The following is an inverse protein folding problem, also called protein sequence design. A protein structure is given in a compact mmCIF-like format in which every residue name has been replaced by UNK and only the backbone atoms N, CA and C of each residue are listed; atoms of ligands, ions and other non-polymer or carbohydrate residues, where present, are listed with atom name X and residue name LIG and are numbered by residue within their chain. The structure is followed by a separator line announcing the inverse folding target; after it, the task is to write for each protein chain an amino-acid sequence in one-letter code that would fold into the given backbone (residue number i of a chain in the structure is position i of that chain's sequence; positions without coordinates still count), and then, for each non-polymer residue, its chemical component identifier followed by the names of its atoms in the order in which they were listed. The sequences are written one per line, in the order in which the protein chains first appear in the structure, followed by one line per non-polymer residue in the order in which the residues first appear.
data_IF_894024973519
#
_entry.id   IF_894024973519
#
_cell.length_a   1.000
_cell.length_b   1.000
_cell.length_c   1.000
_cell.angle_alpha   90.00
_cell.angle_beta   90.00
_cell.angle_gamma   90.00
#
_symmetry.space_group_name_H-M   'P 1'
#
loop_
_entity.id
_entity.type
_entity.pdbx_description
1 polymer ?
#
# COMPACT_ATOMS: atom_id res chain seq x y z
N UNK A 1 42.97 19.86 36.86
CA UNK A 1 42.26 18.03 36.24
C UNK A 1 40.54 18.80 36.17
N UNK A 2 39.87 19.71 36.99
CA UNK A 2 38.84 19.93 37.20
C UNK A 2 37.88 20.46 35.69
N UNK A 3 38.30 21.12 35.25
CA UNK A 3 38.01 21.45 33.65
C UNK A 3 37.75 20.79 32.69
N UNK A 4 38.54 19.55 32.66
CA UNK A 4 38.93 18.17 31.65
C UNK A 4 37.23 17.81 31.85
N UNK A 5 36.94 17.39 33.27
CA UNK A 5 36.18 16.36 33.74
C UNK A 5 34.74 16.97 33.23
N UNK A 6 34.49 18.65 32.96
CA UNK A 6 33.55 18.97 32.86
C UNK A 6 32.64 18.91 31.48
N UNK A 7 33.65 18.78 30.74
CA UNK A 7 33.51 18.75 29.55
C UNK A 7 33.85 17.73 29.22
N UNK A 8 34.07 16.91 29.86
CA UNK A 8 33.52 15.11 29.12
C UNK A 8 32.30 14.55 29.36
N UNK A 9 32.15 15.49 31.01
CA UNK A 9 30.23 15.32 31.32
C UNK A 9 29.25 15.81 30.17
N UNK A 10 29.35 17.24 30.02
CA UNK A 10 28.80 18.14 28.78
C UNK A 10 28.56 17.14 27.05
N UNK A 11 29.80 16.58 27.27
CA UNK A 11 30.06 15.75 25.85
C UNK A 11 28.98 14.31 25.74
N UNK A 12 29.04 13.92 26.99
CA UNK A 12 28.01 12.24 27.28
C UNK A 12 26.60 12.62 27.22
N UNK A 13 26.42 14.13 27.88
CA UNK A 13 25.07 14.20 27.92
C UNK A 13 24.31 15.13 26.48
N UNK A 14 24.59 15.56 25.64
CA UNK A 14 24.45 15.99 24.30
C UNK A 14 24.25 15.37 23.43
N UNK A 15 24.98 13.83 23.18
CA UNK A 15 25.04 13.15 22.30
C UNK A 15 23.69 12.49 22.29
N UNK A 16 23.09 11.72 23.42
CA UNK A 16 21.30 11.41 23.23
C UNK A 16 20.19 13.03 23.03
N UNK A 17 20.63 14.22 23.29
CA UNK A 17 19.57 15.33 23.09
C UNK A 17 20.05 15.23 21.38
N UNK A 18 21.30 14.96 20.96
CA UNK A 18 21.17 15.48 19.44
C UNK A 18 20.65 14.62 18.72
N UNK A 19 20.65 13.35 19.22
CA UNK A 19 19.81 12.37 18.37
C UNK A 19 18.41 12.33 18.51
N UNK A 20 17.95 12.55 19.74
CA UNK A 20 16.60 12.84 20.21
C UNK A 20 16.26 14.01 19.43
N UNK A 21 16.24 14.80 18.93
CA UNK A 21 16.25 16.49 18.48
C UNK A 21 16.14 16.17 16.32
N UNK A 22 17.62 15.00 16.33
CA UNK A 22 17.62 14.18 14.98
C UNK A 22 16.04 13.35 14.45
N UNK A 23 15.74 12.59 15.65
CA UNK A 23 14.62 11.92 15.39
C UNK A 23 13.88 12.92 15.43
N UNK A 24 13.06 14.22 16.16
CA UNK A 24 12.01 14.57 16.35
C UNK A 24 11.83 15.91 15.38
N UNK A 25 13.09 15.79 14.16
CA UNK A 25 13.16 16.84 13.00
C UNK A 25 11.68 16.63 12.55
N UNK A 26 11.27 17.93 11.77
CA UNK A 26 10.21 17.77 11.18
C UNK A 26 9.84 16.26 9.64
N UNK A 27 10.77 16.68 9.01
CA UNK A 27 10.99 15.43 8.01
C UNK A 27 10.59 14.17 9.14
N UNK A 28 11.65 14.05 9.86
CA UNK A 28 11.54 12.31 10.21
C UNK A 28 10.42 12.07 11.02
N UNK A 29 9.63 13.12 11.44
CA UNK A 29 8.21 13.25 11.82
C UNK A 29 7.24 12.67 10.85
N UNK A 30 7.31 13.38 9.65
CA UNK A 30 6.54 13.17 8.55
C UNK A 30 6.90 11.13 8.18
N UNK A 31 7.99 11.45 8.08
CA UNK A 31 8.33 9.87 7.44
C UNK A 31 7.87 9.33 8.49
N UNK A 32 7.78 9.17 9.75
CA UNK A 32 7.43 8.33 10.67
C UNK A 32 5.85 8.34 10.62
N UNK A 33 5.40 9.19 10.63
CA UNK A 33 3.72 9.60 10.80
C UNK A 33 3.28 8.40 8.87
N UNK A 34 3.74 8.71 7.93
CA UNK A 34 3.85 7.98 6.69
C UNK A 34 3.44 6.61 7.10
N UNK A 35 5.28 6.24 7.11
CA UNK A 35 5.61 4.77 7.57
C UNK A 35 4.13 3.78 8.63
N UNK A 36 3.86 4.75 9.90
CA UNK A 36 3.31 4.10 11.18
C UNK A 36 2.11 4.06 10.79
N UNK A 37 1.35 5.62 10.38
CA UNK A 37 -0.52 5.72 10.05
C UNK A 37 -0.75 5.51 8.38
N UNK A 38 0.05 5.65 7.55
CA UNK A 38 -1.26 5.93 6.55
C UNK A 38 -0.32 4.75 5.33
N UNK A 39 0.82 4.07 5.51
CA UNK A 39 1.00 3.34 4.72
C UNK A 39 0.82 1.91 5.74
N UNK A 40 0.85 2.36 6.70
CA UNK A 40 0.24 1.22 7.71
C UNK A 40 -1.46 0.62 6.46
N UNK A 41 -2.13 1.88 6.75
CA UNK A 41 -3.51 1.64 6.36
C UNK A 41 -3.72 1.31 4.97
N UNK A 42 -3.15 1.69 4.37
CA UNK A 42 -2.90 1.36 2.77
C UNK A 42 -2.45 -0.15 2.47
N UNK A 43 -1.41 -0.68 2.96
CA UNK A 43 -1.06 -1.75 3.23
C UNK A 43 -1.89 -2.95 3.79
N UNK A 44 -3.26 -2.43 4.50
CA UNK A 44 -4.19 -2.82 5.70
C UNK A 44 -5.16 -3.30 4.68
N UNK A 45 -5.48 -2.36 4.30
CA UNK A 45 -6.71 -1.82 2.87
C UNK A 45 -6.44 -3.14 2.00
N UNK A 46 -5.12 -2.97 1.55
CA UNK A 46 -4.49 -4.04 0.00
C UNK A 46 -4.65 -5.68 0.52
N UNK A 47 -4.49 -5.53 2.15
CA UNK A 47 -4.53 -7.24 2.38
C UNK A 47 -6.25 -7.23 2.53
N UNK A 48 -7.17 -6.69 2.90
CA UNK A 48 -8.77 -6.67 2.95
C UNK A 48 -9.07 -6.84 1.61
N UNK A 49 -8.73 -5.96 0.55
CA UNK A 49 -8.97 -6.56 -0.60
C UNK A 49 -8.26 -8.01 -0.79
N UNK A 50 -7.31 -8.22 -0.94
CA UNK A 50 -7.15 -9.06 -1.47
C UNK A 50 -7.67 -10.42 -0.54
N UNK A 51 -8.26 -10.56 0.34
CA UNK A 51 -9.00 -11.82 1.10
C UNK A 51 -10.32 -11.47 1.04
N UNK A 52 -11.00 -10.52 0.39
CA UNK A 52 -12.14 -10.41 -0.14
C UNK A 52 -12.03 -10.93 -1.35
N UNK A 53 -11.09 -10.69 -2.67
CA UNK A 53 -11.44 -11.34 -3.94
C UNK A 53 -10.63 -12.99 -3.39
N UNK A 54 -10.05 -13.41 -2.92
CA UNK A 54 -9.67 -14.82 -2.47
C UNK A 54 -11.04 -15.16 -1.81
N UNK A 55 -12.07 -14.72 -1.40
CA UNK A 55 -13.17 -15.15 -0.72
C UNK A 55 -14.19 -15.82 -1.91
N UNK A 56 -14.45 -15.61 -3.09
CA UNK A 56 -14.96 -16.55 -3.98
C UNK A 56 -15.73 -15.25 -4.75
N UNK A 57 -14.39 -14.29 -5.78
CA UNK A 57 -15.36 -13.63 -6.49
C UNK A 57 -15.51 -15.17 -7.89
N UNK A 58 -16.47 -15.74 -8.06
CA UNK A 58 -16.63 -16.28 -9.66
C UNK A 58 -17.80 -16.01 -9.82
N UNK A 59 -18.10 -15.79 -11.03
CA UNK A 59 -19.23 -15.39 -11.67
C UNK A 59 -20.10 -16.80 -11.67
N UNK A 60 -21.54 -16.06 -10.90
CA UNK A 60 -22.33 -16.70 -10.30
C UNK A 60 -22.98 -18.40 -11.25
N UNK A 61 -22.95 -17.83 -12.79
CA UNK A 61 -23.45 -18.87 -14.05
C UNK A 61 -22.28 -19.44 -14.88
N UNK A 62 -21.03 -20.08 -14.35
CA UNK A 62 -19.87 -20.91 -14.95
C UNK A 62 -20.43 -22.42 -15.29
N UNK A 63 -19.81 -22.70 -16.14
CA UNK A 63 -20.30 -24.42 -16.50
C UNK A 63 -19.33 -24.81 -15.34
N UNK A 64 -20.18 -25.99 -14.60
CA UNK A 64 -19.27 -26.85 -14.06
C UNK A 64 -17.66 -27.05 -14.35
N UNK A 65 -17.39 -27.29 -15.23
CA UNK A 65 -15.94 -27.48 -15.57
C UNK A 65 -15.36 -26.10 -16.37
N UNK A 66 -15.59 -25.16 -16.27
CA UNK A 66 -15.02 -23.89 -16.04
C UNK A 66 -14.69 -23.76 -14.87
N UNK A 67 -15.42 -23.96 -13.68
CA UNK A 67 -15.21 -23.43 -12.50
C UNK A 67 -13.46 -23.56 -11.94
N UNK A 68 -13.24 -24.79 -11.91
CA UNK A 68 -11.29 -24.61 -11.54
C UNK A 68 -10.50 -23.70 -12.57
N UNK A 69 -10.49 -23.62 -13.71
CA UNK A 69 -10.11 -22.56 -14.56
C UNK A 69 -10.07 -21.24 -14.19
N UNK A 70 -11.30 -20.83 -14.17
CA UNK A 70 -11.77 -19.42 -13.62
C UNK A 70 -11.64 -19.05 -12.23
N UNK A 71 -11.62 -19.95 -11.49
CA UNK A 71 -11.02 -19.88 -9.90
C UNK A 71 -9.37 -19.32 -10.04
N UNK A 72 -8.75 -20.35 -10.67
CA UNK A 72 -7.16 -20.36 -10.61
C UNK A 72 -6.74 -18.63 -11.10
N UNK A 73 -7.87 -18.40 -12.24
CA UNK A 73 -7.24 -17.12 -12.94
C UNK A 73 -7.79 -15.87 -12.23
N UNK A 74 -8.90 -15.85 -11.16
CA UNK A 74 -8.94 -15.13 -10.85
C UNK A 74 -8.15 -14.75 -9.30
N UNK A 75 -8.09 -16.15 -8.72
CA UNK A 75 -6.49 -16.27 -7.77
C UNK A 75 -5.44 -15.21 -8.26
N UNK A 76 -5.07 -15.95 -9.36
CA UNK A 76 -3.84 -15.21 -10.26
C UNK A 76 -3.77 -13.68 -10.24
N UNK A 77 -4.58 -13.44 -10.68
CA UNK A 77 -5.19 -11.96 -11.13
C UNK A 77 -4.90 -11.19 -9.81
N UNK A 78 -5.55 -11.76 -8.34
CA UNK A 78 -6.18 -10.80 -7.11
C UNK A 78 -4.72 -10.62 -6.74
N UNK A 79 -4.08 -11.99 -6.99
CA UNK A 79 -2.52 -11.96 -6.30
C UNK A 79 -1.73 -10.95 -7.07
N UNK A 80 -1.86 -10.53 -8.06
CA UNK A 80 -0.84 -9.86 -9.19
C UNK A 80 -0.81 -8.89 -8.77
N UNK A 81 -2.80 -7.99 -8.64
CA UNK A 81 -2.99 -6.90 -8.58
C UNK A 81 -2.17 -6.27 -6.88
N UNK A 82 -2.76 -7.17 -5.83
CA UNK A 82 -2.31 -6.95 -4.74
C UNK A 82 -0.66 -6.54 -4.71
N UNK A 83 0.23 -7.46 -4.97
CA UNK A 83 1.62 -6.94 -5.25
C UNK A 83 2.03 -6.04 -6.11
N UNK A 84 1.11 -5.20 -6.91
CA UNK A 84 1.11 -4.29 -7.57
C UNK A 84 0.88 -3.43 -7.23
N UNK A 85 -0.11 -2.74 -6.50
CA UNK A 85 -0.50 -1.76 -5.89
C UNK A 85 0.48 -1.72 -4.32
N UNK A 86 0.78 -2.60 -3.41
CA UNK A 86 1.90 -2.78 -2.44
C UNK A 86 3.30 -2.30 -3.61
N UNK A 87 3.46 -2.65 -4.34
CA UNK A 87 5.16 -2.05 -5.32
C UNK A 87 4.68 -0.90 -5.07
N UNK A 88 3.88 0.19 -5.72
CA UNK A 88 3.37 1.39 -6.19
C UNK A 88 3.44 1.79 -4.87
N UNK A 89 2.58 1.62 -4.14
CA UNK A 89 2.48 2.63 -2.53
C UNK A 89 3.83 2.79 -2.13
N UNK A 90 4.93 1.31 -2.01
CA UNK A 90 5.87 1.46 -1.47
C UNK A 90 7.40 1.88 -2.33
N UNK A 91 6.81 2.92 -3.48
CA UNK A 91 7.80 3.16 -4.08
C UNK A 91 8.66 4.46 -3.82
N UNK A 92 10.13 4.54 -3.29
CA UNK A 92 10.69 5.45 -2.48
C UNK A 92 10.92 6.76 -3.26
N UNK A 93 10.10 6.87 -4.63
CA UNK A 93 10.06 8.06 -4.97
C UNK A 93 8.91 8.85 -4.90
N UNK A 94 7.74 8.47 -4.94
CA UNK A 94 6.67 8.22 -4.04
C UNK A 94 6.33 8.91 -2.78
N UNK A 95 6.94 8.06 -2.04
CA UNK A 95 6.96 7.66 -0.07
C UNK A 95 7.96 9.09 -0.10
N UNK A 96 9.06 9.69 -0.69
CA UNK A 96 9.37 10.44 0.00
C UNK A 96 8.94 11.99 -0.82
N UNK A 97 7.87 11.66 -1.73
CA UNK A 97 7.31 13.04 -2.55
C UNK A 97 5.90 13.22 -1.27
N UNK A 98 5.58 12.14 -0.50
CA UNK A 98 4.38 12.10 -0.06
C UNK A 98 4.71 12.82 1.63
N UNK A 99 6.15 12.23 2.18
CA UNK A 99 6.60 12.54 2.77
C UNK A 99 6.98 14.05 3.59
N UNK A 100 7.09 14.86 2.02
CA UNK A 100 7.42 16.38 2.26
C UNK A 100 5.73 17.16 2.05
N UNK A 101 5.39 16.37 2.06
CA UNK A 101 3.73 16.98 1.88
C UNK A 101 3.41 17.13 3.12
N UNK A 102 2.74 15.64 3.67
CA UNK A 102 3.26 15.56 4.75
C UNK A 102 3.50 16.58 6.12
N UNK A 103 4.89 16.38 5.91
CA UNK A 103 5.74 17.69 6.69
C UNK A 103 5.35 19.24 6.41
N UNK A 104 5.09 20.02 4.95
CA UNK A 104 4.19 20.67 4.78
C UNK A 104 3.33 21.02 5.21
N UNK A 105 2.30 20.27 5.44
CA UNK A 105 1.02 20.27 6.00
C UNK A 105 0.40 20.26 7.03
N UNK A 106 1.64 19.28 8.24
CA UNK A 106 1.57 19.79 9.31
C UNK A 106 2.56 20.48 10.54
N UNK A 107 2.16 20.18 11.24
CA UNK A 107 3.42 21.03 12.26
C UNK A 107 4.07 20.03 12.68
N UNK A 108 5.63 20.26 13.69
CA UNK A 108 6.51 19.08 14.04
C UNK A 108 5.27 18.21 15.52
N UNK A 109 5.22 19.20 16.21
CA UNK A 109 3.78 19.04 17.21
C UNK A 109 2.66 18.43 16.89
N UNK A 110 2.08 18.31 15.95
CA UNK A 110 0.83 17.63 15.29
C UNK A 110 1.43 16.55 14.85
N UNK A 111 2.71 16.29 13.90
CA UNK A 111 3.19 15.20 13.66
C UNK A 111 3.37 14.10 15.16
N UNK A 112 4.33 14.66 16.10
CA UNK A 112 4.18 14.12 17.15
C UNK A 112 2.65 13.55 17.76
N UNK A 113 2.32 14.29 17.70
CA UNK A 113 0.76 13.98 18.26
C UNK A 113 -0.12 12.61 17.90
N UNK A 114 0.05 12.54 16.61
CA UNK A 114 -0.25 11.31 15.53
C UNK A 114 0.29 10.42 16.11
N UNK A 115 1.78 10.38 16.35
CA UNK A 115 2.61 9.04 16.52
C UNK A 115 2.18 8.96 17.90
N UNK A 116 2.09 9.89 18.89
CA UNK A 116 1.26 9.28 20.17
C UNK A 116 0.24 8.46 20.16
N UNK A 117 -0.55 9.01 19.36
CA UNK A 117 -2.04 8.30 19.94
C UNK A 117 -2.34 7.05 18.44
N UNK A 118 -1.09 6.43 17.68
CA UNK A 118 -0.86 5.64 17.00
C UNK A 118 -0.97 4.08 17.52
N UNK A 119 -0.63 4.00 19.17
CA UNK A 119 -0.64 2.91 19.39
C UNK A 119 -2.22 2.75 20.35
N UNK A 120 -3.17 3.68 20.48
CA UNK A 120 -4.27 3.38 20.92
C UNK A 120 -5.79 3.56 20.37
N UNK A 121 -5.57 4.72 19.43
CA UNK A 121 -6.38 4.57 18.16
C UNK A 121 -6.37 3.78 17.51
N UNK A 122 -7.86 3.63 16.82
CA UNK A 122 -8.03 2.72 15.56
C UNK A 122 -6.98 3.41 14.21
N UNK A 123 -6.74 2.91 13.46
CA UNK A 123 -5.68 3.23 12.82
C UNK A 123 -6.83 4.12 11.57
N UNK A 124 -7.67 3.72 11.16
CA UNK A 124 -8.40 3.91 10.21
C UNK A 124 -9.04 5.57 10.30
N UNK A 125 -9.04 6.03 11.87
CA UNK A 125 -9.79 7.04 12.32
C UNK A 125 -8.12 8.24 12.13
N UNK A 126 -7.04 7.79 12.29
CA UNK A 126 -5.90 8.72 12.49
C UNK A 126 -5.57 8.81 11.43
N UNK A 127 -5.71 7.60 9.81
CA UNK A 127 -5.91 8.14 8.86
C UNK A 127 -6.20 9.31 8.24
N UNK A 128 -7.71 8.73 8.59
CA UNK A 128 -8.59 9.69 7.99
C UNK A 128 -8.10 11.38 8.44
N UNK A 129 -7.98 11.42 10.00
CA UNK A 129 -7.52 12.90 10.40
C UNK A 129 -6.45 13.71 9.71
N UNK A 130 -5.16 12.48 9.66
CA UNK A 130 -4.07 12.81 9.06
C UNK A 130 -4.59 13.60 7.29
N UNK A 131 -5.01 12.39 6.89
CA UNK A 131 -5.20 12.84 4.82
C UNK A 131 -6.54 14.58 5.00
N UNK A 132 -6.75 14.41 5.81
CA UNK A 132 -7.51 15.62 5.98
C UNK A 132 -6.96 17.27 6.14
N UNK A 133 -5.67 17.05 6.07
CA UNK A 133 -4.91 18.25 5.42
C UNK A 133 -5.16 18.97 4.19
N UNK A 134 -4.90 19.93 3.59
CA UNK A 134 -4.58 20.43 2.42
C UNK A 134 -3.86 19.81 1.67
N UNK A 135 -4.22 19.04 0.51
CA UNK A 135 -3.58 18.27 -0.97
C UNK A 135 -2.93 17.26 -0.23
N UNK A 136 -3.10 16.57 0.51
CA UNK A 136 -2.88 14.96 0.73
C UNK A 136 -3.74 14.30 0.24
N UNK A 137 -5.19 14.26 0.49
CA UNK A 137 -5.94 13.38 -0.27
C UNK A 137 -5.75 13.44 -1.57
N UNK A 138 -5.56 14.79 -2.33
CA UNK A 138 -5.50 14.81 -3.94
C UNK A 138 -4.55 13.93 -4.02
N UNK A 139 -3.30 14.02 -3.68
CA UNK A 139 -1.89 13.57 -3.97
C UNK A 139 -2.26 12.08 -4.09
N UNK A 140 -2.73 11.28 -2.83
CA UNK A 140 -3.09 9.59 -3.11
C UNK A 140 -3.99 9.84 -4.15
N UNK A 141 -5.53 10.11 -4.42
CA UNK A 141 -5.99 10.52 -5.27
C UNK A 141 -5.42 10.33 -6.90
N UNK A 142 -4.55 11.40 -6.96
CA UNK A 142 -3.48 11.40 -8.29
C UNK A 142 -2.76 10.24 -8.32
N UNK A 143 -2.09 9.62 -7.44
CA UNK A 143 -1.16 8.58 -7.45
C UNK A 143 -2.15 7.13 -7.74
N UNK A 144 -3.25 7.20 -7.26
CA UNK A 144 -4.05 6.34 -7.71
C UNK A 144 -4.59 6.50 -9.31
N UNK A 145 -5.02 7.27 -9.70
CA UNK A 145 -5.01 7.80 -10.83
C UNK A 145 -4.05 7.39 -11.82
N UNK A 146 -2.95 7.84 -11.42
CA UNK A 146 -1.55 7.83 -12.69
C UNK A 146 -1.60 6.09 -12.44
N UNK A 147 -1.94 5.39 -11.49
CA UNK A 147 -1.74 3.61 -11.61
C UNK A 147 -3.17 3.06 -12.42
N UNK A 148 -3.81 3.97 -12.25
CA UNK A 148 -4.74 3.68 -13.29
C UNK A 148 -4.83 3.46 -14.33
N UNK A 149 -4.50 4.89 -15.26
CA UNK A 149 -4.04 5.26 -16.42
C UNK A 149 -2.44 4.28 -16.90
N UNK A 150 -1.42 4.23 -15.94
CA UNK A 150 -0.46 2.97 -16.21
C UNK A 150 -0.77 1.90 -16.22
N UNK A 151 -2.18 1.28 -15.23
CA UNK A 151 -2.69 -0.08 -15.79
C UNK A 151 -2.42 -0.50 -17.05
N UNK A 152 -3.58 0.36 -18.26
CA UNK A 152 -3.19 -0.05 -19.82
C UNK A 152 -1.61 -0.11 -20.30
N UNK A 153 -0.86 0.35 -19.66
CA UNK A 153 0.68 0.21 -20.15
C UNK A 153 1.25 -0.42 -19.68
N UNK A 154 1.24 -0.99 -18.24
CA UNK A 154 1.76 -1.59 -16.75
C UNK A 154 1.29 -3.27 -16.93
N UNK A 155 0.01 -3.30 -17.68
CA UNK A 155 -0.06 -4.83 -17.83
C UNK A 155 1.07 -5.35 -18.83
N UNK A 156 1.54 -4.57 -19.66
CA UNK A 156 2.72 -5.17 -20.84
C UNK A 156 3.58 -4.69 -19.86
N UNK A 157 3.87 -4.21 -18.97
CA UNK A 157 5.39 -4.24 -18.24
C UNK A 157 5.43 -4.95 -16.77
N UNK A 158 4.44 -5.46 -16.18
CA UNK A 158 4.83 -5.71 -14.98
C UNK A 158 4.52 -7.71 -15.40
N UNK A 159 5.64 -8.50 -15.42
CA UNK A 159 5.11 -10.06 -15.56
C UNK A 159 4.66 -10.85 -14.85
N UNK A 160 4.13 -10.11 -13.56
CA UNK A 160 3.46 -10.98 -12.92
C UNK A 160 1.59 -10.53 -12.99
N UNK A 161 1.11 -9.61 -13.42
CA UNK A 161 0.11 -9.08 -14.03
C UNK A 161 -0.23 -9.90 -15.83
N UNK A 162 1.07 -9.60 -16.73
CA UNK A 162 0.63 -10.26 -17.55
C UNK A 162 0.31 -11.90 -17.65
N UNK A 163 1.20 -12.27 -16.76
CA UNK A 163 1.16 -14.25 -16.48
C UNK A 163 -0.51 -14.12 -15.77
N UNK A 164 -0.85 -13.56 -15.45
CA UNK A 164 -2.65 -13.56 -14.79
C UNK A 164 -3.31 -13.42 -15.59
N UNK A 165 -3.02 -12.22 -16.85
CA UNK A 165 -4.16 -11.83 -18.07
C UNK A 165 -3.89 -13.11 -18.86
N UNK A 166 -2.86 -13.95 -19.32
CA UNK A 166 -2.56 -14.96 -19.97
C UNK A 166 -3.56 -16.19 -19.42
N UNK A 167 -3.32 -16.32 -17.79
CA UNK A 167 -4.27 -17.62 -17.21
C UNK A 167 -5.70 -17.14 -17.34
N UNK A 168 -6.31 -15.60 -16.94
CA UNK A 168 -7.40 -14.87 -17.22
C UNK A 168 -7.72 -15.90 -19.05
N UNK A 169 -6.68 -15.67 -20.21
CA UNK A 169 -7.24 -15.97 -21.29
C UNK A 169 -7.66 -17.32 -21.35
N UNK A 170 -6.38 -17.70 -20.84
CA UNK A 170 -6.42 -19.65 -21.08
C UNK A 170 -7.93 -19.95 -20.14
N UNK A 171 -8.07 -19.70 -19.38
CA UNK A 171 -9.67 -19.69 -18.60
C UNK A 171 -10.43 -19.36 -19.11
N UNK A 172 -10.07 -18.86 -19.99
CA UNK A 172 -12.08 -17.88 -21.20
C UNK A 172 -11.98 -18.98 -22.06
N UNK A 173 -10.95 -19.25 -22.71
CA UNK A 173 -10.55 -20.54 -24.30
C UNK A 173 -11.29 -22.11 -23.37
N UNK A 174 -10.91 -22.23 -22.29
CA UNK A 174 -11.62 -23.51 -21.79
C UNK A 174 -12.58 -23.51 -21.63
N UNK A 175 -13.52 -22.60 -21.00
CA UNK A 175 -14.51 -22.53 -20.81
C UNK A 175 -15.41 -22.00 -22.03
N UNK A 176 -14.81 -20.89 -23.37
CA UNK A 176 -15.69 -21.17 -24.52
C UNK A 176 -15.66 -22.76 -25.46
N UNK A 177 -14.82 -23.22 -25.22
CA UNK A 177 -14.63 -24.96 -26.05
C UNK A 177 -15.52 -25.38 -25.13
N UNK A 178 -15.91 -25.85 -23.20
CA UNK A 178 -17.01 -26.46 -22.82
C UNK A 178 -18.24 -25.57 -22.89
N UNK A 179 -18.68 -24.88 -23.27
CA UNK A 179 -19.88 -24.35 -23.80
C UNK A 179 -20.02 -24.55 -25.12
N UNK A 180 -18.87 -25.05 -25.85
CA UNK A 180 -19.31 -25.47 -27.50
C UNK A 180 -19.38 -26.57 -27.67
N UNK A 181 -19.07 -27.93 -26.88
CA UNK A 181 -19.55 -28.78 -26.46
C UNK A 181 -20.88 -29.41 -26.24
N UNK A 182 -22.09 -30.08 -27.34
CA UNK A 182 -22.94 -29.97 -26.95
C UNK A 182 -23.05 -31.26 -25.57
N UNK A 183 -23.69 -30.84 -24.54
CA UNK A 183 -24.45 -32.08 -23.66
C UNK A 183 -24.43 -33.83 -24.15
N UNK A 184 -23.69 -34.40 -24.51
CA UNK A 184 -23.38 -35.70 -25.10
C UNK A 184 -24.54 -35.94 -23.66
N UNK A 185 -25.79 -36.41 -24.32
CA UNK A 185 -27.20 -36.85 -23.85
C UNK A 185 -26.67 -37.85 -23.13
N UNK A 186 -26.92 -37.99 -21.16
CA UNK A 186 -27.51 -39.51 -20.81
C UNK A 186 -29.04 -39.58 -21.34
#
# INVERSE_FOLDING_TARGET
MRRARRVALLMLLLSPALAQAAADSPGNLAAQVNAQIVLRQVNNNVAMMADGLGAGFLPGDLPAACEPATRAAVASMSTALVRFMQETFNDPAYQRGFEQLLGSAWTAQQLQAFLDRSGEEELGVLNAEVMSAPGLQAAQEAHMARLTQAADSMMDADPGLQKALAEVNSAQQHCDAARMEPEAGT
#
